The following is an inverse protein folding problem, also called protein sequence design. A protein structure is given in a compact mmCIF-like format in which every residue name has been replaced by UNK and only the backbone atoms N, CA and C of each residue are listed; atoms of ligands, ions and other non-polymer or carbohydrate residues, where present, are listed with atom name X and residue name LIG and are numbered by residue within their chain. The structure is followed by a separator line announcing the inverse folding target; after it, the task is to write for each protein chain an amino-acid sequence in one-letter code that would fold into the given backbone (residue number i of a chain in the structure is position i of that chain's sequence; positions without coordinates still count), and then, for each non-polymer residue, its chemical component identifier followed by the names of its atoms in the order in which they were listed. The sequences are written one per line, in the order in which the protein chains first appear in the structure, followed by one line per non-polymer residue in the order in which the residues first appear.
data_IF_793787993699
#
_entry.id   IF_793787993699
#
_cell.length_a   1.000
_cell.length_b   1.000
_cell.length_c   1.000
_cell.angle_alpha   90.00
_cell.angle_beta   90.00
_cell.angle_gamma   90.00
#
_symmetry.space_group_name_H-M   'P 1'
#
loop_
_entity.id
_entity.type
_entity.pdbx_description
1 polymer ?
#
# COMPACT_ATOMS: atom_id res chain seq x y z
N UNK A 1 26.90 86.03 -1.71
CA UNK A 1 26.52 84.74 -2.41
C UNK A 1 25.53 84.49 -1.65
N UNK A 2 24.54 84.24 -2.78
CA UNK A 2 22.83 83.51 -1.69
C UNK A 2 22.83 81.93 -1.87
N UNK A 3 22.98 81.42 -0.66
CA UNK A 3 22.81 80.18 -0.92
C UNK A 3 21.28 79.53 -1.39
N UNK A 4 21.24 79.66 -2.75
CA UNK A 4 20.04 78.22 -3.24
C UNK A 4 20.39 77.17 -3.99
N UNK A 5 20.09 75.95 -3.15
CA UNK A 5 20.09 74.70 -3.25
C UNK A 5 20.03 73.64 -2.31
N UNK A 6 19.93 73.55 -1.27
CA UNK A 6 20.28 72.39 -0.21
C UNK A 6 18.68 72.00 -0.79
N UNK A 7 17.38 72.55 -0.78
CA UNK A 7 16.36 71.98 -0.71
C UNK A 7 16.17 71.00 -1.81
N UNK A 8 16.49 71.22 -3.18
CA UNK A 8 16.07 70.51 -4.24
C UNK A 8 16.99 68.96 -4.10
N UNK A 9 18.31 69.38 -4.25
CA UNK A 9 19.30 68.50 -2.98
C UNK A 9 18.77 67.12 -2.33
N UNK A 10 17.92 67.58 -1.04
CA UNK A 10 17.06 66.67 -0.32
C UNK A 10 16.22 65.90 -1.07
N UNK A 11 15.61 66.73 -1.60
CA UNK A 11 14.16 65.76 -2.44
C UNK A 11 14.38 64.24 -3.21
N UNK A 12 16.06 65.05 -3.86
CA UNK A 12 16.48 63.83 -4.74
C UNK A 12 16.65 62.84 -4.27
N UNK A 13 17.44 62.76 -2.67
CA UNK A 13 18.00 61.86 -1.75
C UNK A 13 16.67 61.01 -1.26
N UNK A 14 15.95 61.88 -1.14
CA UNK A 14 14.25 60.89 -0.45
C UNK A 14 13.70 59.99 -2.19
N UNK A 15 13.64 60.27 -2.91
CA UNK A 15 13.05 59.70 -4.00
C UNK A 15 14.24 58.52 -4.27
N UNK A 16 15.26 58.42 -3.67
CA UNK A 16 16.22 57.26 -4.25
C UNK A 16 15.99 56.90 -3.23
N UNK A 17 16.37 56.91 -2.07
CA UNK A 17 15.50 56.01 -0.90
C UNK A 17 13.61 55.57 -1.08
N UNK A 18 13.15 56.12 -1.38
CA UNK A 18 11.77 55.58 -2.02
C UNK A 18 11.66 54.87 -2.44
N UNK A 19 12.28 54.85 -4.04
CA UNK A 19 12.80 53.79 -4.94
C UNK A 19 13.39 52.42 -4.36
N UNK A 20 14.57 52.92 -3.50
CA UNK A 20 14.82 51.72 -3.05
C UNK A 20 14.17 50.61 -2.01
N UNK A 21 13.52 51.14 -1.20
CA UNK A 21 12.42 50.77 0.01
C UNK A 21 11.32 49.92 -1.03
N UNK A 22 10.87 50.56 -2.33
CA UNK A 22 10.13 49.94 -2.79
C UNK A 22 10.64 48.49 -3.69
N UNK A 23 11.94 48.45 -4.01
CA UNK A 23 11.90 47.97 -4.57
C UNK A 23 12.72 46.49 -3.97
N UNK A 24 12.95 46.42 -2.59
CA UNK A 24 13.53 45.59 -1.36
C UNK A 24 11.99 45.08 -0.92
N UNK A 25 11.08 46.04 -0.75
CA UNK A 25 10.02 45.12 -1.06
C UNK A 25 9.26 44.42 -1.82
N UNK A 26 9.26 44.78 -2.89
CA UNK A 26 8.80 43.80 -4.20
C UNK A 26 9.77 42.39 -4.10
N UNK A 27 10.79 42.21 -3.49
CA UNK A 27 11.79 41.16 -3.59
C UNK A 27 11.26 40.41 -2.41
N UNK A 28 11.30 40.89 -1.09
CA UNK A 28 10.91 39.95 -0.41
C UNK A 28 9.59 39.81 -0.25
N UNK A 29 8.59 40.49 -0.67
CA UNK A 29 7.41 39.79 -1.28
C UNK A 29 7.24 38.70 -2.37
N UNK A 30 7.70 38.59 -3.28
CA UNK A 30 8.10 38.08 -3.90
C UNK A 30 8.53 36.58 -3.27
N UNK A 31 9.76 36.79 -2.48
CA UNK A 31 10.21 35.03 -1.55
C UNK A 31 9.04 35.13 -0.54
N UNK A 32 8.34 36.04 0.26
CA UNK A 32 7.37 35.47 1.21
C UNK A 32 5.69 34.93 -0.22
N UNK A 33 5.78 35.24 -0.97
CA UNK A 33 4.80 34.28 -2.00
C UNK A 33 5.53 32.72 -2.48
N UNK A 34 6.70 32.99 -2.60
CA UNK A 34 7.33 31.34 -3.22
C UNK A 34 7.32 30.34 -2.16
N UNK A 35 7.72 31.16 -0.55
CA UNK A 35 7.90 30.05 0.34
C UNK A 35 6.29 29.78 0.84
N UNK A 36 5.29 30.58 0.72
CA UNK A 36 4.05 30.22 1.46
C UNK A 36 3.70 29.23 0.05
N UNK A 37 3.82 29.45 -0.96
CA UNK A 37 3.14 28.48 -2.26
C UNK A 37 3.80 27.58 -2.22
N UNK A 38 4.69 26.96 -1.90
CA UNK A 38 5.77 25.81 -2.01
C UNK A 38 5.57 25.06 -0.40
N UNK A 39 5.29 25.77 0.78
CA UNK A 39 4.19 25.53 1.91
C UNK A 39 3.01 24.78 1.67
N UNK A 40 2.44 25.58 1.13
CA UNK A 40 0.83 24.73 0.81
C UNK A 40 0.69 24.02 -0.43
N UNK A 41 2.33 23.43 -1.16
CA UNK A 41 1.86 22.55 -1.91
C UNK A 41 2.53 21.14 -1.16
N UNK A 42 3.53 21.30 -0.39
CA UNK A 42 3.62 20.40 0.62
C UNK A 42 3.50 20.44 1.52
N UNK A 43 1.98 21.13 2.23
CA UNK A 43 1.19 20.59 3.39
C UNK A 43 -0.45 19.61 2.14
N UNK A 44 -0.44 20.10 1.07
CA UNK A 44 -1.67 19.33 0.07
C UNK A 44 -1.08 17.53 -0.38
N UNK A 45 0.45 17.62 -0.48
CA UNK A 45 0.97 16.62 -0.78
C UNK A 45 1.15 15.66 0.29
N UNK A 46 1.13 15.95 1.64
CA UNK A 46 1.26 15.42 3.12
C UNK A 46 0.30 15.17 3.15
N UNK A 47 -0.76 15.90 3.16
CA UNK A 47 -2.13 15.78 3.66
C UNK A 47 -2.87 14.62 2.78
N UNK A 48 -2.42 14.02 1.56
CA UNK A 48 -3.09 13.61 0.78
C UNK A 48 -2.40 12.10 0.80
N UNK A 49 -0.91 12.35 1.43
CA UNK A 49 -0.59 10.84 1.43
C UNK A 49 -0.51 9.98 3.02
N UNK A 50 -0.88 11.01 3.80
CA UNK A 50 -1.71 10.95 5.55
C UNK A 50 -3.01 10.47 5.36
N UNK A 51 -3.73 11.40 4.34
CA UNK A 51 -5.01 10.56 3.80
C UNK A 51 -4.94 9.02 3.31
N UNK A 52 -3.96 9.07 2.40
CA UNK A 52 -4.42 7.68 1.68
C UNK A 52 -3.43 6.28 2.98
N UNK A 53 -2.79 6.83 3.63
CA UNK A 53 -1.97 6.24 4.59
C UNK A 53 -2.44 5.33 5.47
N UNK A 54 -3.88 6.06 5.69
CA UNK A 54 -5.05 5.65 6.72
C UNK A 54 -6.39 4.84 6.32
N UNK A 55 -6.80 5.61 5.20
CA UNK A 55 -7.93 5.59 4.76
C UNK A 55 -7.92 4.54 3.70
N UNK A 56 -6.60 3.88 2.83
CA UNK A 56 -6.26 3.26 2.12
C UNK A 56 -6.25 1.60 2.97
N UNK A 57 -6.81 0.29 2.47
CA UNK A 57 -6.42 -1.01 2.85
C UNK A 57 -6.93 -1.89 2.43
N UNK A 58 -6.87 -3.17 2.41
CA UNK A 58 -7.51 -4.27 2.25
C UNK A 58 -7.95 -5.16 3.04
N UNK A 59 -9.29 -5.71 2.59
CA UNK A 59 -9.69 -6.59 3.89
C UNK A 59 -9.55 -8.39 3.21
N UNK A 60 -9.13 -8.84 4.31
CA UNK A 60 -9.31 -10.01 3.97
C UNK A 60 -10.51 -10.68 4.28
N UNK A 61 -11.44 -11.58 3.18
CA UNK A 61 -12.95 -12.00 3.31
C UNK A 61 -12.94 -13.53 4.01
N UNK A 62 -11.96 -14.26 3.30
CA UNK A 62 -12.21 -15.71 4.12
C UNK A 62 -10.87 -16.14 3.50
N UNK A 63 -9.87 -17.29 4.32
CA UNK A 63 -8.88 -18.23 3.54
C UNK A 63 -9.11 -19.46 3.54
N UNK A 64 -9.17 -20.11 2.61
CA UNK A 64 -8.92 -21.33 2.47
C UNK A 64 -7.68 -21.90 2.41
N UNK A 65 -7.64 -23.46 2.56
CA UNK A 65 -6.42 -24.36 2.06
C UNK A 65 -7.07 -25.46 0.81
N UNK A 66 -6.02 -25.70 0.45
CA UNK A 66 -6.10 -26.93 -0.14
C UNK A 66 -4.94 -28.03 -0.51
N UNK A 67 -5.24 -28.75 -1.12
CA UNK A 67 -4.12 -30.09 -0.70
C UNK A 67 -3.80 -30.46 0.79
N UNK A 68 -4.35 -32.32 0.41
CA UNK A 68 -4.23 -33.16 1.66
C UNK A 68 -4.26 -34.19 1.39
N UNK A 69 -3.79 -34.76 0.15
CA UNK A 69 -3.87 -35.53 -0.76
C UNK A 69 -2.41 -36.48 -0.92
N UNK A 70 -1.29 -35.97 -0.06
CA UNK A 70 -0.07 -36.54 0.12
C UNK A 70 1.20 -36.06 0.73
N UNK A 71 0.55 -36.16 2.11
CA UNK A 71 1.20 -35.77 3.38
C UNK A 71 0.99 -35.05 4.43
N UNK A 72 -0.29 -35.22 4.77
CA UNK A 72 -1.25 -33.97 5.79
C UNK A 72 -0.92 -32.88 5.87
N UNK A 73 -0.05 -32.00 4.93
CA UNK A 73 0.17 -30.84 5.17
C UNK A 73 -0.71 -30.20 4.00
N UNK A 74 -0.81 -28.98 4.40
CA UNK A 74 -1.35 -27.97 3.69
C UNK A 74 -0.42 -27.03 3.14
N UNK A 75 -0.57 -26.91 2.16
CA UNK A 75 0.43 -26.45 0.57
C UNK A 75 -0.41 -24.68 -0.14
N UNK A 76 -1.83 -25.27 -0.57
CA UNK A 76 -1.94 -24.35 -1.45
C UNK A 76 -3.11 -23.68 -0.70
N UNK A 77 -2.65 -21.83 -0.64
CA UNK A 77 -3.78 -20.96 -0.11
C UNK A 77 -4.30 -20.52 -0.81
N UNK A 78 -5.40 -20.15 -0.56
CA UNK A 78 -6.60 -19.25 -1.46
C UNK A 78 -7.20 -17.95 -0.36
N UNK A 79 -6.57 -16.92 -0.46
CA UNK A 79 -7.67 -15.92 0.26
C UNK A 79 -8.07 -14.81 -0.57
N UNK A 80 -9.33 -14.87 -0.42
CA UNK A 80 -10.25 -13.72 -1.01
C UNK A 80 -9.96 -12.86 -0.34
N UNK A 81 -9.68 -11.53 -0.78
CA UNK A 81 -9.60 -9.95 -0.97
C UNK A 81 -10.08 -9.21 -1.32
N UNK A 82 -10.77 -8.38 -0.67
CA UNK A 82 -11.89 -6.98 -1.12
C UNK A 82 -11.38 -5.39 -0.40
N UNK A 83 -11.66 -4.29 -1.35
CA UNK A 83 -10.65 -3.23 -1.25
C UNK A 83 -11.46 -2.67 0.38
N UNK A 84 -11.40 -2.24 0.91
CA UNK A 84 -12.22 -1.46 2.46
C UNK A 84 -13.00 -0.38 1.62
N UNK A 85 -13.82 -0.08 2.68
CA UNK A 85 -15.16 1.13 1.99
C UNK A 85 -14.35 2.20 2.44
N UNK A 86 -14.27 3.23 1.35
CA UNK A 86 -13.16 4.50 1.51
C UNK A 86 -12.15 4.12 0.98
N UNK A 87 -11.76 3.45 0.74
CA UNK A 87 -10.16 3.08 0.01
C UNK A 87 -9.50 3.56 -1.49
N UNK A 88 -8.77 3.75 -2.19
CA UNK A 88 -8.54 3.92 -3.19
C UNK A 88 -8.36 2.61 -3.87
N UNK A 89 -8.13 2.84 -4.88
CA UNK A 89 -7.55 1.69 -5.91
C UNK A 89 -5.94 1.07 -5.38
N UNK A 90 -5.88 -0.35 -5.10
CA UNK A 90 -4.73 -0.53 -4.79
C UNK A 90 -4.07 -1.17 -5.86
N UNK A 91 -2.82 -1.14 -5.89
CA UNK A 91 -1.39 -1.17 -6.98
C UNK A 91 -1.13 -2.83 -6.12
N UNK A 92 -1.55 -4.21 -6.87
CA UNK A 92 -0.78 -5.25 -6.49
C UNK A 92 0.79 -5.64 -6.33
N UNK A 93 1.08 -5.30 -7.69
CA UNK A 93 2.42 -4.72 -7.88
C UNK A 93 3.31 -4.20 -6.50
N UNK A 94 3.02 -3.60 -5.75
CA UNK A 94 3.27 -3.10 -5.15
C UNK A 94 2.46 -3.44 -3.49
N UNK A 95 2.46 -4.75 -3.46
CA UNK A 95 2.09 -5.05 -2.42
C UNK A 95 2.60 -6.20 -1.94
N UNK A 96 3.18 -6.49 -0.72
CA UNK A 96 4.21 -7.60 -0.54
C UNK A 96 3.08 -8.58 0.61
N UNK A 97 2.80 -9.77 0.41
CA UNK A 97 2.29 -10.44 1.31
C UNK A 97 3.43 -11.62 1.95
N UNK A 98 3.48 -11.51 3.64
CA UNK A 98 3.73 -11.76 4.52
C UNK A 98 3.16 -12.92 4.99
N UNK A 99 3.85 -14.27 4.93
CA UNK A 99 3.06 -15.76 5.90
C UNK A 99 4.14 -15.91 7.13
N UNK A 100 3.80 -15.25 8.45
CA UNK A 100 4.60 -15.76 9.18
C UNK A 100 3.83 -17.09 9.91
N UNK A 101 5.03 -18.16 10.14
CA UNK A 101 4.77 -19.39 10.70
C UNK A 101 5.41 -19.42 12.06
N UNK A 102 5.16 -20.27 13.34
CA UNK A 102 6.48 -20.27 14.84
C UNK A 102 7.51 -20.33 14.30
N UNK A 103 8.12 -21.07 12.84
CA UNK A 103 9.42 -21.06 12.63
C UNK A 103 10.04 -20.15 11.48
N UNK A 104 9.35 -20.02 10.84
CA UNK A 104 9.44 -19.17 9.56
C UNK A 104 9.00 -18.10 9.24
N UNK A 105 9.02 -17.30 8.52
CA UNK A 105 8.46 -16.01 7.56
C UNK A 105 8.73 -16.09 6.46
N UNK A 106 7.78 -16.39 5.73
CA UNK A 106 8.02 -15.87 3.86
C UNK A 106 7.35 -14.80 3.46
N UNK A 107 8.45 -13.92 2.46
CA UNK A 107 7.59 -12.81 1.63
C UNK A 107 7.24 -13.41 0.25
N UNK A 108 5.71 -12.94 -0.08
CA UNK A 108 5.68 -13.28 -1.21
C UNK A 108 4.83 -12.17 -2.38
N UNK A 109 5.61 -12.09 -3.46
CA UNK A 109 5.64 -10.87 -4.34
C UNK A 109 4.27 -11.26 -5.25
N UNK A 110 4.20 -10.30 -5.89
CA UNK A 110 3.00 -10.19 -7.04
C UNK A 110 3.85 -10.97 -8.34
N UNK A 111 3.02 -12.35 -8.24
CA UNK A 111 3.35 -13.17 -9.72
C UNK A 111 2.40 -12.49 -10.82
N UNK A 112 1.58 -11.62 -10.71
CA UNK A 112 0.84 -11.63 -11.85
C UNK A 112 -1.03 -11.97 -11.99
N UNK A 113 -1.56 -11.32 -12.41
CA UNK A 113 -3.21 -12.01 -12.70
C UNK A 113 -3.21 -13.10 -13.55
N UNK A 114 -4.19 -14.07 -13.17
CA UNK A 114 -3.92 -15.74 -13.76
C UNK A 114 -5.76 -16.16 -13.51
N UNK A 115 -5.84 -16.61 -14.59
CA UNK A 115 -7.13 -17.05 -14.57
C UNK A 115 -7.79 -18.07 -13.60
N UNK A 116 -8.75 -18.74 -13.40
CA UNK A 116 -9.13 -19.14 -12.10
C UNK A 116 -8.86 -20.43 -12.66
N UNK A 117 -8.38 -21.33 -11.70
CA UNK A 117 -7.79 -22.42 -11.08
C UNK A 117 -6.42 -22.64 -11.66
N UNK A 118 -6.04 -21.57 -11.82
CA UNK A 118 -4.01 -21.68 -12.37
C UNK A 118 -3.61 -21.01 -10.84
N UNK A 119 -2.67 -21.95 -10.73
CA UNK A 119 -1.67 -21.69 -9.76
C UNK A 119 -0.66 -20.80 -9.47
N UNK A 120 -0.14 -20.29 -8.63
CA UNK A 120 1.03 -19.52 -8.58
C UNK A 120 2.55 -20.79 -9.04
N UNK A 121 3.43 -20.68 -10.13
CA UNK A 121 4.37 -21.58 -10.34
C UNK A 121 5.76 -21.78 -9.27
N UNK A 122 5.32 -20.71 -8.85
CA UNK A 122 6.44 -20.04 -7.75
C UNK A 122 6.26 -19.82 -6.85
N UNK A 123 7.20 -20.10 -5.73
CA UNK A 123 7.41 -20.82 -4.22
C UNK A 123 7.04 -18.97 -3.54
N UNK A 124 7.47 -18.18 -3.95
CA UNK A 124 7.81 -16.99 -3.70
C UNK A 124 7.14 -15.57 -4.12
N UNK A 125 6.09 -16.09 -5.22
CA UNK A 125 5.14 -15.18 -5.13
C UNK A 125 3.31 -15.73 -5.04
N UNK A 126 2.17 -14.67 -5.31
CA UNK A 126 1.22 -14.79 -5.17
C UNK A 126 0.68 -14.94 -6.57
N UNK A 127 -0.16 -15.54 -6.70
CA UNK A 127 -0.78 -15.05 -8.23
C UNK A 127 -2.26 -14.50 -7.61
N UNK A 128 -3.22 -13.50 -8.74
CA UNK A 128 -4.13 -13.39 -8.24
C UNK A 128 -5.54 -13.34 -9.40
N UNK A 129 -6.49 -13.87 -9.05
CA UNK A 129 -7.37 -14.20 -10.02
C UNK A 129 -8.85 -13.15 -9.82
N UNK A 130 -9.51 -12.51 -10.45
CA UNK A 130 -10.70 -11.69 -10.30
C UNK A 130 -11.68 -12.24 -10.42
N UNK A 131 -12.22 -12.61 -9.42
CA UNK A 131 -13.75 -13.41 -9.02
C UNK A 131 -14.82 -12.43 -9.65
N UNK A 132 -15.08 -11.11 -9.15
CA UNK A 132 -15.73 -9.96 -9.79
C UNK A 132 -15.13 -9.02 -9.97
N UNK A 133 -15.34 -8.57 -10.71
CA UNK A 133 -14.76 -6.89 -11.74
C UNK A 133 -15.68 -5.83 -11.60
N UNK A 134 -15.56 -5.24 -10.58
CA UNK A 134 -16.28 -3.54 -10.09
C UNK A 134 -16.45 -2.58 -11.79
N UNK A 135 -16.57 -1.93 -11.58
CA UNK A 135 -17.38 -0.88 -12.92
C UNK A 135 -15.95 0.00 -12.99
N UNK A 136 -14.67 -0.21 -12.06
CA UNK A 136 -13.69 0.54 -12.18
C UNK A 136 -12.48 -0.18 -12.49
N UNK A 137 -12.84 -1.67 -13.18
CA UNK A 137 -11.67 -2.35 -13.01
C UNK A 137 -10.10 -2.29 -13.51
N UNK A 138 -9.69 -2.24 -13.15
CA UNK A 138 -8.07 -2.19 -13.76
C UNK A 138 -7.08 -3.13 -13.71
N UNK A 139 -6.64 -3.60 -14.56
CA UNK A 139 -5.68 -5.11 -14.56
C UNK A 139 -4.40 -4.62 -13.64
N UNK A 140 -4.66 -5.78 -13.11
CA UNK A 140 -3.21 -5.75 -11.10
C UNK A 140 -3.53 -4.51 -10.36
N UNK A 141 -4.78 -4.06 -10.63
CA UNK A 141 -5.00 -3.24 -9.14
C UNK A 141 -6.47 -3.50 -8.95
N UNK A 142 -6.61 -3.19 -7.55
CA UNK A 142 -7.44 -3.85 -7.08
C UNK A 142 -8.56 -2.53 -6.33
N UNK A 143 -9.42 -2.44 -7.35
CA UNK A 143 -10.69 -1.09 -7.73
C UNK A 143 -11.59 -1.44 -6.47
N UNK A 144 -12.17 -0.39 -6.69
CA UNK A 144 -13.72 -0.19 -5.46
C UNK A 144 -14.92 -1.54 -6.02
N UNK A 145 -15.31 -2.03 -5.51
CA UNK A 145 -16.67 -3.37 -6.27
C UNK A 145 -16.03 -4.94 -6.57
N UNK A 146 -14.40 -4.62 -6.44
CA UNK A 146 -13.96 -6.04 -7.20
C UNK A 146 -13.29 -6.45 -5.72
N UNK A 147 -13.49 -8.02 -6.12
CA UNK A 147 -13.32 -9.13 -5.49
C UNK A 147 -11.98 -9.86 -6.21
N UNK A 148 -11.33 -10.22 -5.31
CA UNK A 148 -9.95 -11.09 -5.97
C UNK A 148 -9.95 -12.44 -4.97
N UNK A 149 -9.47 -13.25 -5.67
CA UNK A 149 -8.75 -14.62 -4.98
C UNK A 149 -7.15 -15.12 -5.12
N UNK A 150 -6.32 -14.45 -3.98
CA UNK A 150 -5.09 -14.52 -3.93
C UNK A 150 -4.78 -15.57 -3.49
N UNK A 151 -3.72 -16.31 -4.80
CA UNK A 151 -3.48 -17.82 -4.42
C UNK A 151 -2.16 -17.98 -3.98
N UNK A 152 -1.28 -18.32 -3.49
CA UNK A 152 0.02 -18.84 -3.25
C UNK A 152 0.45 -20.21 -2.72
N UNK A 153 1.40 -21.02 -2.82
CA UNK A 153 1.96 -22.46 -2.35
C UNK A 153 2.90 -22.17 -1.66
N UNK A 154 2.86 -22.33 -0.36
CA UNK A 154 3.80 -22.53 0.75
C UNK A 154 4.71 -23.77 0.92
N UNK A 155 5.37 -24.10 -0.30
CA UNK A 155 6.45 -25.23 -0.29
C UNK A 155 7.69 -25.23 0.09
N UNK A 156 8.16 -23.46 0.83
CA UNK A 156 9.30 -23.69 2.10
C UNK A 156 8.67 -23.21 3.39
N UNK A 157 7.61 -23.54 3.48
CA UNK A 157 6.76 -22.66 5.19
C UNK A 157 6.85 -23.88 6.30
N UNK A 158 8.20 -24.62 6.09
CA UNK A 158 8.84 -25.35 7.28
C UNK A 158 8.17 -25.61 8.90
N UNK A 159 6.88 -26.31 8.68
CA UNK A 159 6.87 -26.89 9.81
C UNK A 159 5.72 -28.18 9.84
N UNK A 160 6.08 -28.69 8.40
CA UNK A 160 5.65 -30.11 8.42
C UNK A 160 7.25 -30.94 7.88
N UNK A 161 7.46 -32.63 7.65
CA UNK A 161 8.54 -32.98 7.06
C UNK A 161 8.45 -33.22 5.87
N UNK A 162 7.37 -32.79 4.72
CA UNK A 162 7.23 -32.72 3.37
C UNK A 162 7.22 -31.23 2.72
N UNK A 163 7.31 -30.46 3.42
CA UNK A 163 7.29 -28.43 2.84
C UNK A 163 6.01 -27.92 3.06
N UNK A 164 4.98 -28.49 3.59
CA UNK A 164 3.64 -27.42 3.76
C UNK A 164 3.82 -27.36 5.51
N UNK A 165 2.16 -26.72 5.21
CA UNK A 165 2.05 -26.36 7.04
C UNK A 165 1.66 -27.70 7.63
N UNK A 166 1.67 -28.12 8.78
CA UNK A 166 1.23 -29.40 9.22
C UNK A 166 0.39 -29.13 10.04
N UNK A 167 -0.41 -29.79 10.90
CA UNK A 167 -1.56 -30.12 11.67
C UNK A 167 -0.87 -29.25 13.31
N UNK A 168 -2.10 -28.32 13.61
CA UNK A 168 -2.09 -27.78 14.80
C UNK A 168 -0.97 -26.72 14.85
N UNK A 169 -0.78 -25.85 14.04
CA UNK A 169 0.31 -24.76 13.65
C UNK A 169 -0.76 -23.10 13.59
N UNK A 170 0.00 -22.42 13.95
CA UNK A 170 -0.70 -20.83 14.17
C UNK A 170 0.05 -20.67 13.26
N UNK A 171 -0.71 -19.75 12.19
CA UNK A 171 -0.09 -19.20 10.71
C UNK A 171 -0.99 -17.78 10.61
N UNK A 172 0.17 -16.87 10.55
CA UNK A 172 -0.48 -14.88 10.32
C UNK A 172 -0.22 -14.80 9.44
N UNK A 173 -1.24 -14.44 8.15
CA UNK A 173 -1.24 -13.40 6.81
C UNK A 173 -1.24 -12.22 7.16
N UNK A 174 -0.45 -10.98 6.47
CA UNK A 174 -0.18 -10.16 6.72
C UNK A 174 0.19 -9.73 5.15
N UNK A 175 -0.91 -8.72 4.61
CA UNK A 175 -0.96 -8.32 3.46
C UNK A 175 -0.71 -6.73 3.73
N UNK A 176 0.76 -5.97 3.15
CA UNK A 176 1.20 -5.11 3.61
C UNK A 176 1.61 -4.27 2.06
N UNK A 177 0.01 -3.53 1.60
CA UNK A 177 0.53 -2.59 0.88
C UNK A 177 1.42 -1.02 0.66
N UNK A 178 1.85 -0.98 -0.49
CA UNK A 178 3.00 0.12 -0.45
C UNK A 178 2.75 1.49 0.32
N UNK A 179 1.07 1.91 0.27
CA UNK A 179 0.56 2.72 1.22
C UNK A 179 -0.83 2.19 1.60
N UNK A 180 -0.97 2.50 2.75
CA UNK A 180 -2.20 1.94 3.39
C UNK A 180 -2.15 1.35 4.80
N UNK A 181 -2.93 0.73 5.21
CA UNK A 181 -2.74 0.31 6.60
C UNK A 181 -2.98 -1.99 6.09
N UNK A 182 -2.32 -2.18 6.93
CA UNK A 182 -1.49 -3.91 6.54
C UNK A 182 -2.92 -4.60 7.01
N UNK A 183 -3.20 -5.51 6.05
CA UNK A 183 -4.14 -6.61 6.90
C UNK A 183 -3.83 -7.55 7.29
N UNK A 184 -4.02 -7.68 8.46
CA UNK A 184 -3.60 -9.06 10.07
C UNK A 184 -4.69 -10.05 9.50
N UNK A 185 -4.41 -11.67 9.79
CA UNK A 185 -5.54 -12.69 9.23
C UNK A 185 -4.48 -13.89 10.43
N UNK A 186 -5.00 -14.08 11.27
CA UNK A 186 -4.52 -15.11 12.41
C UNK A 186 -5.75 -16.10 12.05
N UNK A 187 -4.64 -17.49 12.26
CA UNK A 187 -4.98 -18.75 12.21
C UNK A 187 -4.59 -19.64 12.69
N UNK A 188 -5.34 -20.76 13.10
CA UNK A 188 -4.34 -21.99 13.75
C UNK A 188 -5.01 -23.31 12.75
N UNK A 189 -4.12 -24.07 12.24
CA UNK A 189 -4.98 -25.47 11.46
C UNK A 189 -5.54 -26.22 12.12
N UNK A 190 -6.11 -26.88 11.22
CA UNK A 190 -7.05 -27.83 12.11
C UNK A 190 -6.00 -29.59 13.02
N UNK A 191 -5.70 -30.30 14.26
CA UNK A 191 -5.61 -31.42 14.69
C UNK A 191 -5.46 -32.33 13.75
N UNK A 192 -6.31 -32.86 12.54
CA UNK A 192 -6.88 -33.41 11.80
C UNK A 192 -6.51 -32.69 10.38
N UNK A 193 -6.36 -33.12 9.24
CA UNK A 193 -6.61 -33.00 7.50
C UNK A 193 -7.42 -33.70 6.76
N UNK A 194 -9.11 -33.97 7.35
CA UNK A 194 -9.47 -35.11 6.13
C UNK A 194 -9.70 -34.81 5.17
N UNK A 195 -10.18 -33.83 4.40
CA UNK A 195 -10.93 -32.85 3.15
C UNK A 195 -9.80 -32.31 2.36
N UNK A 196 -9.72 -32.59 1.54
CA UNK A 196 -8.66 -31.80 -0.11
C UNK A 196 -8.74 -29.97 0.47
N UNK A 197 -10.15 -30.04 0.73
CA UNK A 197 -10.42 -28.15 1.02
C UNK A 197 -10.65 -27.84 1.77
N UNK A 198 -10.03 -27.34 3.00
CA UNK A 198 -11.01 -26.63 4.34
C UNK A 198 -10.95 -25.13 4.24
N UNK A 199 -11.84 -24.32 4.75
CA UNK A 199 -12.01 -23.13 5.26
C UNK A 199 -11.15 -23.05 6.29
N UNK A 200 -10.41 -22.33 6.47
CA UNK A 200 -9.52 -21.64 7.89
C UNK A 200 -10.05 -20.51 8.27
N UNK A 201 -10.64 -19.78 7.66
CA UNK A 201 -10.96 -18.01 8.06
C UNK A 201 -12.29 -17.81 7.01
N UNK A 202 -13.32 -17.33 7.40
CA UNK A 202 -13.90 -16.60 8.93
C UNK A 202 -14.03 -18.54 9.62
#
# INVERSE_FOLDING_TARGET
MKKLGNKGLMGIGTLIIFIAVILVAAVAAAVLVSTSGSLQQRSLTTGSQAEEGVSTGAEAVSVMATDGSTGHDLEHFEVLLRLQAGSEALNLNNTVVLVDTATTSQSLDYGGAVADGTESSNTYSYAVTYVKQGPDYEQDYLSRGDVIKMKFRCDDCTSGDTGGIGENKKVRIKIIPRVGTTSIIEFTTPDVVTDQRITLWP
#
